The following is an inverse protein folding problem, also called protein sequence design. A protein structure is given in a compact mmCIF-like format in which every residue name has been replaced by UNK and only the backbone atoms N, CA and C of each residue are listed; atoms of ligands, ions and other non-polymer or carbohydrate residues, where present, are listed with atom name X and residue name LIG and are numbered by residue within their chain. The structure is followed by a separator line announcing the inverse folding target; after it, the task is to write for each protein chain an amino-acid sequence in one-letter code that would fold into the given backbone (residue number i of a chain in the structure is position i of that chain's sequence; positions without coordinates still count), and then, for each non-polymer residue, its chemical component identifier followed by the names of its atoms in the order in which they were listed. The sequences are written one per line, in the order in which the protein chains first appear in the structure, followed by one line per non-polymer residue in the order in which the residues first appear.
data_IF_795037033061
#
_entry.id   IF_795037033061
#
_cell.length_a   1.000
_cell.length_b   1.000
_cell.length_c   1.000
_cell.angle_alpha   90.00
_cell.angle_beta   90.00
_cell.angle_gamma   90.00
#
_symmetry.space_group_name_H-M   'P 1'
#
loop_
_entity.id
_entity.type
_entity.pdbx_description
1 polymer ?
#
# COMPACT_ATOMS: atom_id res chain seq x y z
N UNK A 1 16.02 0.62 10.91
CA UNK A 1 14.84 1.26 10.12
C UNK A 1 13.70 1.62 11.27
N UNK A 2 13.43 2.85 11.20
CA UNK A 2 12.90 3.71 12.52
C UNK A 2 11.10 3.27 11.99
N UNK A 3 10.36 2.49 12.96
CA UNK A 3 9.04 1.77 12.77
C UNK A 3 8.18 2.99 13.64
N UNK A 4 7.14 3.70 12.58
CA UNK A 4 6.08 4.28 13.59
C UNK A 4 4.89 3.78 13.42
N UNK A 5 3.58 3.86 13.87
CA UNK A 5 2.52 3.74 14.08
C UNK A 5 1.37 4.90 14.27
N UNK A 6 0.40 4.54 13.19
CA UNK A 6 -0.23 5.55 12.67
C UNK A 6 -2.11 4.75 12.89
N UNK A 7 -2.69 5.73 13.37
CA UNK A 7 -4.06 5.00 13.22
C UNK A 7 -5.05 5.68 12.65
N UNK A 8 -5.87 5.00 11.60
CA UNK A 8 -6.42 5.31 10.65
C UNK A 8 -7.94 5.10 10.81
N UNK A 9 -8.67 5.83 10.01
CA UNK A 9 -10.41 5.29 9.84
C UNK A 9 -10.82 4.95 8.29
N UNK A 10 -10.55 3.65 8.67
CA UNK A 10 -11.24 3.34 6.92
C UNK A 10 -12.71 2.58 7.07
N UNK A 11 -13.48 2.80 6.10
CA UNK A 11 -14.91 1.87 5.71
C UNK A 11 -14.74 0.44 6.75
N UNK A 12 -15.79 0.26 7.40
CA UNK A 12 -15.39 -1.70 7.57
C UNK A 12 -15.57 -2.85 6.58
N UNK A 13 -16.43 -2.28 5.19
CA UNK A 13 -15.86 -3.55 4.35
C UNK A 13 -14.27 -3.08 4.00
N UNK A 14 -13.64 -2.35 3.94
CA UNK A 14 -12.14 -2.27 3.72
C UNK A 14 -11.48 -3.01 4.62
N UNK A 15 -11.75 -2.81 6.12
CA UNK A 15 -11.17 -3.67 6.60
C UNK A 15 -11.33 -5.29 6.79
N UNK A 16 -12.59 -5.31 6.73
CA UNK A 16 -13.19 -7.00 6.34
C UNK A 16 -12.11 -7.44 5.34
N UNK A 17 -12.11 -7.14 4.63
CA UNK A 17 -11.59 -7.59 3.13
C UNK A 17 -10.08 -7.72 3.67
N UNK A 18 -9.44 -6.72 4.12
CA UNK A 18 -7.79 -6.68 4.65
C UNK A 18 -7.59 -7.68 5.65
N UNK A 19 -8.82 -8.24 6.40
CA UNK A 19 -8.91 -9.32 7.44
C UNK A 19 -8.92 -10.68 6.46
N UNK A 20 -9.78 -10.66 5.43
CA UNK A 20 -10.00 -11.93 4.74
C UNK A 20 -8.73 -12.36 4.19
N UNK A 21 -7.88 -11.46 3.59
CA UNK A 21 -6.45 -11.64 3.16
C UNK A 21 -5.06 -12.28 4.35
N UNK A 22 -5.16 -11.34 5.25
CA UNK A 22 -4.95 -12.52 6.70
C UNK A 22 -4.93 -13.81 6.82
N UNK A 23 -6.34 -14.12 6.69
CA UNK A 23 -7.06 -15.17 7.36
C UNK A 23 -6.75 -16.39 6.24
N UNK A 24 -6.46 -15.52 5.10
CA UNK A 24 -6.18 -16.50 3.67
C UNK A 24 -4.57 -17.35 4.00
N UNK A 25 -4.16 -16.28 4.61
CA UNK A 25 -2.43 -16.45 4.94
C UNK A 25 -1.79 -16.00 4.03
N UNK A 26 -2.37 -15.08 3.32
CA UNK A 26 -1.92 -14.40 1.85
C UNK A 26 -0.62 -13.02 2.60
N UNK A 27 -1.03 -12.57 3.42
CA UNK A 27 -0.53 -11.76 4.64
C UNK A 27 -0.12 -12.11 6.15
N UNK A 28 1.06 -12.27 6.91
CA UNK A 28 0.74 -12.45 8.33
C UNK A 28 0.05 -11.45 9.28
N UNK A 29 0.00 -9.84 8.58
CA UNK A 29 -0.59 -8.83 9.58
C UNK A 29 -1.49 -7.74 8.39
N UNK A 30 -2.33 -7.36 8.77
CA UNK A 30 -2.45 -6.18 8.19
C UNK A 30 -1.91 -5.14 7.72
N UNK A 31 -0.83 -4.79 8.41
CA UNK A 31 0.17 -4.18 8.40
C UNK A 31 1.13 -4.72 7.17
N UNK A 32 1.29 -5.47 6.94
CA UNK A 32 2.30 -6.20 6.06
C UNK A 32 1.24 -5.87 4.65
N UNK A 33 -0.08 -6.35 4.44
CA UNK A 33 -0.52 -6.18 3.60
C UNK A 33 -0.50 -4.55 3.20
N UNK A 34 -0.82 -3.62 3.67
CA UNK A 34 -0.66 -2.09 3.74
C UNK A 34 0.69 -1.35 2.80
N UNK A 35 1.40 -2.35 3.67
CA UNK A 35 3.15 -1.97 3.64
C UNK A 35 3.31 -2.32 2.14
N UNK A 36 3.12 -3.48 1.88
CA UNK A 36 2.95 -3.99 0.25
C UNK A 36 2.20 -3.37 -1.06
N UNK A 37 1.32 -3.17 -0.35
CA UNK A 37 0.40 -2.17 -1.57
C UNK A 37 0.87 -0.92 -1.15
N UNK A 38 1.24 -0.32 -0.34
CA UNK A 38 1.60 0.66 -1.03
C UNK A 38 3.21 1.24 -1.08
N UNK A 39 3.59 -0.07 -1.16
CA UNK A 39 5.04 -0.40 -1.98
C UNK A 39 4.72 -0.24 -3.74
N UNK A 40 3.65 -1.38 -3.51
CA UNK A 40 3.34 -1.26 -5.50
C UNK A 40 2.59 -0.08 -6.00
N UNK A 41 1.51 0.48 -5.23
CA UNK A 41 0.58 2.00 -5.68
C UNK A 41 2.23 2.68 -5.89
N UNK A 42 2.87 3.02 -4.81
CA UNK A 42 3.71 3.69 -5.29
C UNK A 42 4.92 3.69 -6.45
N UNK A 43 5.68 2.08 -6.39
CA UNK A 43 5.87 1.72 -7.97
C UNK A 43 5.51 2.08 -9.04
N UNK A 44 4.49 1.79 -8.79
CA UNK A 44 3.15 1.94 -10.08
C UNK A 44 3.37 3.87 -10.66
N UNK A 45 3.07 4.43 -9.56
CA UNK A 45 2.88 5.95 -9.44
C UNK A 45 4.03 6.46 -10.23
N UNK A 46 5.29 6.14 -9.58
CA UNK A 46 6.93 6.60 -10.19
C UNK A 46 7.53 5.67 -11.34
N UNK A 47 6.50 4.96 -11.98
CA UNK A 47 6.57 5.02 -13.40
C UNK A 47 5.96 5.88 -14.40
N UNK A 48 4.93 6.28 -13.46
CA UNK A 48 4.59 7.68 -14.44
C UNK A 48 5.13 8.59 -14.51
N UNK A 49 5.75 8.87 -13.34
CA UNK A 49 6.78 10.36 -13.36
C UNK A 49 8.14 9.79 -14.34
N UNK A 50 8.60 8.70 -14.21
CA UNK A 50 9.85 8.55 -15.25
C UNK A 50 9.69 8.65 -16.29
N UNK A 51 8.28 8.62 -17.28
CA UNK A 51 7.65 8.77 -18.28
C UNK A 51 7.15 10.24 -18.89
N UNK A 52 7.36 10.79 -18.10
CA UNK A 52 7.18 12.26 -17.88
C UNK A 52 8.26 13.51 -17.71
N UNK A 53 9.05 13.18 -17.72
CA UNK A 53 10.63 14.34 -17.38
C UNK A 53 11.82 13.79 -18.73
N UNK A 54 11.40 14.23 -19.43
CA UNK A 54 12.27 14.58 -20.67
C UNK A 54 11.39 15.51 -21.84
N UNK A 55 11.68 16.55 -21.67
CA UNK A 55 11.20 17.48 -22.35
C UNK A 55 10.88 18.91 -21.73
N UNK A 56 11.74 19.53 -21.00
CA UNK A 56 11.82 21.09 -20.73
C UNK A 56 12.61 21.36 -22.02
N UNK A 57 11.94 22.47 -22.10
CA UNK A 57 12.33 23.67 -23.14
C UNK A 57 12.79 23.50 -24.66
#
# INVERSE_FOLDING_TARGET
MKISTITVRLPKETTEWLDSLVKKGIYKSRSEAIREFSREFLEETNLDKETGAGGKK
#
